data_IF_826142990321
#
_entry.id   IF_826142990321
#
_cell.length_a   1.000
_cell.length_b   1.000
_cell.length_c   1.000
_cell.angle_alpha   90.00
_cell.angle_beta   90.00
_cell.angle_gamma   90.00
#
_symmetry.space_group_name_H-M   'P 1'
#
loop_
_entity.id
_entity.type
_entity.pdbx_description
1 polymer ?
#
# COMPACT_ATOMS: atom_id res chain seq x y z
N UNK A 1 -13.63 -3.34 8.14
CA UNK A 1 -12.68 -2.87 6.67
C UNK A 1 -11.97 -1.79 6.57
N UNK A 2 -11.00 -1.65 6.07
CA UNK A 2 -10.66 -0.14 5.78
C UNK A 2 -11.03 0.26 4.55
N UNK A 3 -10.89 1.91 4.32
CA UNK A 3 -11.17 1.98 2.77
C UNK A 3 -9.85 2.04 1.81
N UNK A 4 -8.63 2.04 2.54
CA UNK A 4 -7.77 1.12 1.54
C UNK A 4 -8.03 -0.15 1.49
N UNK A 5 -8.08 -1.36 2.16
CA UNK A 5 -8.53 -2.67 1.52
C UNK A 5 -9.14 -2.67 0.37
N UNK A 6 -10.26 -1.63 0.26
CA UNK A 6 -11.51 -1.46 -0.50
C UNK A 6 -11.28 -0.84 -1.92
N UNK A 7 -9.96 -0.26 -1.85
CA UNK A 7 -9.15 0.17 -3.06
C UNK A 7 -8.46 -0.47 -3.54
N UNK A 8 -7.86 -1.38 -2.59
CA UNK A 8 -7.00 -2.09 -3.09
C UNK A 8 -7.60 -3.44 -3.93
N UNK A 9 -8.61 -3.62 -3.47
CA UNK A 9 -9.34 -4.73 -4.15
C UNK A 9 -10.08 -4.17 -5.60
N UNK A 10 -10.60 -3.03 -5.61
CA UNK A 10 -10.80 -2.71 -7.08
C UNK A 10 -9.29 -2.02 -8.01
N UNK A 11 -8.36 -2.27 -7.22
CA UNK A 11 -7.38 -2.01 -8.28
C UNK A 11 -6.50 -3.30 -8.73
N UNK A 12 -6.95 -4.10 -7.65
CA UNK A 12 -6.70 -5.70 -8.44
C UNK A 12 -7.77 -6.07 -9.46
N UNK A 13 -8.99 -5.74 -9.07
CA UNK A 13 -10.03 -5.90 -10.58
C UNK A 13 -9.56 -5.78 -11.81
N UNK A 14 -8.98 -3.88 -11.59
CA UNK A 14 -8.74 -3.11 -12.71
C UNK A 14 -7.13 -3.62 -13.50
N UNK A 15 -6.25 -4.37 -12.62
CA UNK A 15 -5.51 -5.17 -13.40
C UNK A 15 -5.59 -6.41 -14.36
N UNK A 16 -6.49 -7.07 -13.55
CA UNK A 16 -7.23 -8.55 -14.19
C UNK A 16 -7.61 -8.12 -15.53
N UNK A 17 -8.55 -7.04 -15.31
CA UNK A 17 -9.36 -6.72 -16.47
C UNK A 17 -7.96 -6.28 -17.66
N UNK A 18 -7.08 -5.36 -16.96
CA UNK A 18 -6.00 -5.02 -17.91
C UNK A 18 -5.35 -6.12 -18.52
N UNK A 19 -5.16 -6.87 -18.10
CA UNK A 19 -4.70 -8.30 -18.64
C UNK A 19 -5.30 -8.88 -19.23
N UNK A 20 -6.70 -8.95 -19.54
CA UNK A 20 -7.67 -9.75 -19.98
C UNK A 20 -7.99 -8.70 -21.23
N UNK A 21 -7.62 -7.66 -21.58
CA UNK A 21 -8.45 -7.02 -22.69
C UNK A 21 -7.35 -6.76 -23.25
N UNK A 22 -7.24 -6.96 -25.01
CA UNK A 22 -6.25 -6.59 -25.59
C UNK A 22 -6.14 -5.06 -26.01
N UNK A 23 -7.44 -3.89 -25.60
CA UNK A 23 -7.11 -2.60 -26.08
C UNK A 23 -7.32 -2.10 -24.79
N UNK A 24 -6.93 -2.46 -23.15
CA UNK A 24 -6.73 -1.93 -21.78
C UNK A 24 -5.80 -1.16 -22.43
N UNK A 25 -5.16 0.24 -22.60
CA UNK A 25 -4.12 1.09 -22.96
C UNK A 25 -3.20 1.01 -22.06
N UNK A 26 -1.81 1.14 -22.03
CA UNK A 26 -1.25 1.23 -20.92
C UNK A 26 -1.10 2.93 -20.56
N UNK A 27 -1.94 3.54 -20.67
CA UNK A 27 -2.39 4.64 -19.92
C UNK A 27 -2.65 3.95 -18.76
N UNK A 28 -3.86 3.03 -18.40
CA UNK A 28 -4.03 2.45 -17.48
C UNK A 28 -3.64 1.75 -16.79
N UNK A 29 -2.86 1.14 -16.97
CA UNK A 29 -1.35 0.40 -16.33
C UNK A 29 -0.57 1.34 -15.57
N UNK A 30 -0.04 2.37 -16.10
CA UNK A 30 0.51 3.50 -15.78
C UNK A 30 -0.35 3.92 -14.97
N UNK A 31 -1.62 4.50 -14.92
CA UNK A 31 -2.21 5.13 -13.21
C UNK A 31 -2.27 4.34 -12.67
N UNK A 32 -3.16 2.71 -12.56
CA UNK A 32 -2.43 2.10 -11.55
C UNK A 32 -1.38 1.85 -10.61
N UNK A 33 -0.49 1.86 -11.47
CA UNK A 33 1.20 2.14 -11.39
C UNK A 33 1.60 3.37 -10.03
N UNK A 34 0.74 4.48 -10.55
CA UNK A 34 1.39 5.87 -10.58
C UNK A 34 0.13 5.56 -8.80
N UNK A 35 -0.74 4.74 -8.51
CA UNK A 35 -1.81 4.98 -7.17
C UNK A 35 -0.90 3.69 -6.40
N UNK A 36 -0.39 2.57 -6.81
CA UNK A 36 0.33 2.02 -5.67
C UNK A 36 1.41 2.49 -5.24
N UNK A 37 2.54 2.77 -6.11
CA UNK A 37 3.60 4.10 -5.66
C UNK A 37 2.99 4.58 -4.55
N UNK A 38 2.24 5.77 -5.14
CA UNK A 38 1.36 6.68 -3.77
C UNK A 38 1.75 6.19 -2.36
N UNK A 39 0.35 4.97 -2.52
CA UNK A 39 -0.13 4.12 -1.77
C UNK A 39 1.71 3.70 -0.48
N UNK A 40 1.97 3.10 -1.41
CA UNK A 40 3.44 2.22 -0.51
C UNK A 40 3.66 3.75 0.09
N UNK A 41 4.39 4.95 -0.77
CA UNK A 41 5.07 6.25 0.24
C UNK A 41 4.07 6.34 1.03
N UNK A 42 3.06 6.48 1.41
CA UNK A 42 1.98 6.78 2.71
C UNK A 42 2.23 5.65 3.42
N UNK A 43 2.56 4.36 3.57
CA UNK A 43 2.97 3.72 4.49
C UNK A 43 3.25 3.95 5.82
N UNK A 44 3.25 4.35 6.83
CA UNK A 44 3.75 4.72 7.95
C UNK A 44 5.03 3.94 8.31
N UNK A 45 6.56 4.98 8.69
CA UNK A 45 7.41 4.46 8.83
C UNK A 45 7.32 3.48 10.28
N UNK A 46 6.29 3.36 11.94
CA UNK A 46 6.14 2.60 12.64
C UNK A 46 6.14 1.08 11.72
N UNK A 47 4.61 0.73 10.91
CA UNK A 47 4.28 -0.19 10.27
C UNK A 47 5.14 -1.01 9.40
N UNK A 48 6.43 -0.13 9.23
CA UNK A 48 7.28 -0.56 8.47
C UNK A 48 8.11 -1.40 9.47
N UNK A 49 8.58 -0.71 10.02
CA UNK A 49 9.58 -1.24 11.52
C UNK A 49 9.23 -2.30 12.15
N UNK A 50 7.76 -2.78 12.41
CA UNK A 50 7.40 -3.40 12.77
C UNK A 50 7.25 -4.99 12.15
N UNK A 51 7.48 -4.62 10.13
CA UNK A 51 7.36 -5.72 9.57
C UNK A 51 8.73 -6.90 9.72
N UNK A 52 8.34 -7.92 9.30
CA UNK A 52 9.22 -8.74 9.11
C UNK A 52 10.29 -8.29 8.01
N UNK A 53 11.83 -8.48 8.12
CA UNK A 53 13.03 -8.12 6.96
C UNK A 53 12.63 -8.75 5.88
N UNK A 54 12.31 -9.69 5.53
CA UNK A 54 11.86 -10.28 4.57
C UNK A 54 10.68 -9.43 3.67
N UNK A 55 9.59 -8.82 4.51
CA UNK A 55 8.11 -7.95 3.74
C UNK A 55 9.09 -6.75 3.26
N UNK A 56 10.01 -6.26 4.86
CA UNK A 56 10.98 -4.42 4.32
C UNK A 56 11.40 -4.50 3.10
N UNK A 57 12.31 -5.63 2.89
CA UNK A 57 12.90 -5.70 1.45
C UNK A 57 12.39 -5.98 0.57
N UNK A 58 10.98 -6.82 0.33
CA UNK A 58 10.35 -7.07 -0.97
C UNK A 58 9.56 -5.33 -1.24
N UNK A 59 9.23 -5.21 0.05
CA UNK A 59 8.75 -3.06 0.07
C UNK A 59 9.52 -2.37 -1.07
N UNK A 60 10.76 -2.27 -0.37
CA UNK A 60 11.48 -1.70 -1.00
C UNK A 60 12.13 -2.03 -2.21
N UNK A 61 11.74 -3.31 -3.10
CA UNK A 61 12.23 -3.58 -3.96
C UNK A 61 11.02 -2.96 -5.00
N UNK A 62 10.24 -3.55 -4.64
CA UNK A 62 8.56 -2.77 -5.58
C UNK A 62 9.12 -1.47 -5.46
N UNK A 63 8.87 -0.32 -4.77
CA UNK A 63 8.84 0.70 -4.68
C UNK A 63 10.19 1.16 -5.50
N UNK A 64 11.59 0.87 -5.53
CA UNK A 64 12.59 0.82 -6.76
C UNK A 64 12.24 0.41 -7.98
N UNK A 65 11.21 -0.82 -8.40
CA UNK A 65 10.85 -1.06 -9.67
C UNK A 65 9.93 -0.45 -10.44
N UNK A 66 8.84 0.28 -9.05
CA UNK A 66 7.69 0.87 -9.82
C UNK A 66 8.47 2.64 -10.08
N UNK A 67 9.09 3.22 -9.52
CA UNK A 67 9.95 4.44 -9.91
C UNK A 67 10.98 3.74 -10.75
N UNK A 68 11.31 2.75 -11.34
CA UNK A 68 12.43 3.03 -12.38
C UNK A 68 11.76 2.32 -13.83
N UNK A 69 10.61 1.84 -14.16
CA UNK A 69 9.93 1.92 -15.19
C UNK A 69 9.32 3.34 -16.10
N UNK A 70 9.62 4.46 -15.01
CA UNK A 70 9.05 5.70 -15.90
C UNK A 70 10.05 6.02 -16.82
N UNK A 71 11.30 5.20 -17.24
CA UNK A 71 12.20 5.57 -17.64
C UNK A 71 12.49 4.83 -19.25
N UNK A 72 12.81 5.09 -20.05
CA UNK A 72 12.86 4.79 -21.56
C UNK A 72 14.23 3.39 -21.30
N UNK A 73 13.92 2.56 -22.14
CA UNK A 73 12.64 2.15 -22.75
C UNK A 73 11.83 1.45 -21.71
N UNK A 74 10.26 1.40 -21.40
CA UNK A 74 9.72 0.60 -21.34
C UNK A 74 9.35 -0.78 -20.80
N UNK A 75 9.60 -1.19 -19.39
CA UNK A 75 9.29 -2.20 -19.15
C UNK A 75 8.36 -3.15 -19.85
N UNK A 76 8.59 -3.89 -20.49
CA UNK A 76 7.33 -5.27 -21.18
C UNK A 76 5.91 -5.69 -20.39
N UNK A 77 5.22 -5.21 -20.93
CA UNK A 77 3.39 -4.79 -20.63
C UNK A 77 3.80 -5.94 -19.67
N UNK A 78 3.97 -7.26 -19.32
CA UNK A 78 3.61 -8.46 -18.68
C UNK A 78 4.85 -8.10 -17.24
N UNK A 79 6.00 -7.46 -17.38
CA UNK A 79 6.57 -7.19 -16.17
C UNK A 79 6.09 -6.06 -15.39
N UNK A 80 5.60 -5.12 -15.85
CA UNK A 80 4.89 -4.34 -15.56
C UNK A 80 3.66 -4.41 -14.31
N UNK A 81 2.64 -5.62 -15.52
CA UNK A 81 1.49 -6.05 -14.37
C UNK A 81 2.18 -6.90 -13.29
N UNK A 82 3.34 -7.72 -13.58
CA UNK A 82 4.07 -8.36 -12.32
C UNK A 82 4.42 -7.51 -11.45
N UNK A 83 4.91 -6.50 -11.59
CA UNK A 83 5.50 -5.73 -10.55
C UNK A 83 3.97 -4.59 -9.72
N UNK A 84 2.98 -4.24 -10.40
CA UNK A 84 1.87 -3.72 -9.95
C UNK A 84 1.02 -5.01 -9.15
N UNK A 85 1.60 -6.28 -9.30
CA UNK A 85 0.53 -7.47 -8.64
C UNK A 85 1.51 -7.61 -7.39
N UNK A 86 2.77 -7.56 -7.39
CA UNK A 86 4.17 -7.69 -6.55
C UNK A 86 3.40 -6.30 -5.24
N UNK A 87 3.19 -5.49 -6.25
CA UNK A 87 2.56 -3.80 -4.97
C UNK A 87 1.47 -4.29 -4.44
N UNK A 88 0.58 -4.96 -4.73
CA UNK A 88 -0.98 -5.13 -4.54
C UNK A 88 -0.51 -6.15 -3.13
N UNK A 89 0.42 -7.11 -3.34
CA UNK A 89 0.46 -8.08 -2.35
C UNK A 89 0.98 -7.52 -1.34
N UNK A 90 2.16 -7.36 -1.48
CA UNK A 90 3.12 -6.00 -0.08
C UNK A 90 1.78 -5.40 0.44
N UNK A 91 1.16 -4.35 -0.22
CA UNK A 91 0.16 -3.21 0.02
C UNK A 91 -0.50 -4.09 1.82
N UNK A 92 -1.29 -5.21 0.64
CA UNK A 92 -2.44 -6.17 1.23
C UNK A 92 -2.34 -6.72 2.78
N UNK A 93 -0.53 -6.99 2.62
CA UNK A 93 0.16 -7.45 4.26
C UNK A 93 0.19 -6.73 5.21
N UNK A 94 0.83 -5.04 4.43
CA UNK A 94 0.59 -4.13 5.17
C UNK A 94 -0.42 -3.74 5.93
N UNK A 95 -1.82 -3.20 5.48
CA UNK A 95 -3.10 -3.45 5.87
C UNK A 95 -3.84 -4.39 6.91
N UNK A 96 -3.30 -5.81 6.52
CA UNK A 96 -3.67 -6.69 7.49
C UNK A 96 -2.91 -6.32 8.57
N UNK A 97 -1.54 -5.78 8.66
CA UNK A 97 -0.87 -5.97 9.76
C UNK A 97 -0.92 -4.75 10.64
N UNK A 98 -1.49 -3.25 10.09
CA UNK A 98 -1.72 -2.21 10.07
C UNK A 98 -2.82 -2.99 11.91
N UNK A 99 -2.78 -2.84 13.17
CA UNK A 99 -3.82 -2.81 13.76
C UNK A 99 -5.13 -1.94 13.20
N UNK A 100 -6.07 -2.05 13.25
CA UNK A 100 -6.98 -0.72 13.38
C UNK A 100 -6.41 0.11 14.70
N UNK A 101 -6.39 1.43 14.21
CA UNK A 101 -6.27 2.25 15.78
C UNK A 101 -7.35 2.49 16.66
N UNK A 102 -7.81 0.85 17.48
CA UNK A 102 -8.29 0.54 18.30
C UNK A 102 -8.17 1.38 19.29
N UNK A 103 -9.09 2.37 19.51
CA UNK A 103 -8.65 3.59 21.02
C UNK A 103 -6.95 4.10 21.44
N UNK A 104 -7.05 4.93 20.46
CA UNK A 104 -6.57 6.37 21.47
C UNK A 104 -7.26 6.08 22.66
N UNK A 105 -6.79 5.29 23.72
CA UNK A 105 -7.90 5.43 24.97
C UNK A 105 -7.34 6.67 25.48
N UNK A 106 -8.88 7.45 25.81
CA UNK A 106 -8.33 9.06 26.59
C UNK A 106 -7.73 8.33 27.50
N UNK A 107 -6.38 9.21 27.79
CA UNK A 107 -5.70 8.87 28.55
C UNK A 107 -6.43 9.38 30.42
N UNK A 108 -6.60 8.73 31.33
CA UNK A 108 -7.04 8.66 32.41
C UNK A 108 -6.15 9.38 32.95
N UNK A 109 -6.57 10.81 33.33
CA UNK A 109 -5.99 11.67 34.01
C UNK A 109 -6.90 11.53 35.46
N UNK A 110 -6.48 10.59 36.38
CA UNK A 110 -6.85 9.99 37.71
C UNK A 110 -5.92 11.44 38.63
N UNK A 111 -6.55 11.74 39.44
CA UNK A 111 -6.16 12.45 40.90
C UNK A 111 -5.54 13.64 40.85
N UNK A 112 -5.35 14.55 42.19
CA UNK A 112 -5.95 14.02 43.33
C UNK A 112 -7.05 15.20 43.95
N UNK A 113 -7.71 15.25 44.50
CA UNK A 113 -7.90 15.91 45.78
C UNK A 113 -7.75 16.90 46.63
N UNK A 114 -9.12 17.92 46.82
CA UNK A 114 -8.73 18.97 47.53
C UNK A 114 -9.52 20.17 47.49
N UNK A 115 -11.03 20.40 48.07
CA UNK A 115 -11.14 21.72 48.88
C UNK A 115 -12.00 21.32 49.36
N UNK A 116 -12.47 21.35 50.56
CA UNK A 116 -13.27 21.72 51.49
C UNK A 116 -13.13 23.27 51.55
N UNK A 117 -13.98 23.54 51.26
CA UNK A 117 -14.33 24.89 52.92
C UNK A 117 -15.47 25.71 51.98
#
# INVERSE_FOLDING_TARGET
MTALYLRLQQLRAELETSESSAGFGPTVLFAIRRELLRHLLQVPYPTLQAGPTALLRRFESVIRNLQAAATFPASSRERQLSEARQALDVLTEFDKRTPPLAAAAPTTATTPRGQRS
#
